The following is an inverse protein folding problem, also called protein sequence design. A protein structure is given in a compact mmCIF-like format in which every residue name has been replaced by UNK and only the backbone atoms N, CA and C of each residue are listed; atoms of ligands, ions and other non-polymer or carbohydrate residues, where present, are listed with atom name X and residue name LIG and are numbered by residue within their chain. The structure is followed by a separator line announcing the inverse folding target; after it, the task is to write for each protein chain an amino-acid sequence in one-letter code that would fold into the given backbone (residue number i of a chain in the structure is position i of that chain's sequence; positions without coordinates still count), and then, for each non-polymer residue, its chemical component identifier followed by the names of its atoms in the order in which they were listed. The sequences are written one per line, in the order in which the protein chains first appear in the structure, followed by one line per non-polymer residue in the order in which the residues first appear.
data_IF_015182340471
#
_entry.id   IF_015182340471
#
_cell.length_a   1.000
_cell.length_b   1.000
_cell.length_c   1.000
_cell.angle_alpha   90.00
_cell.angle_beta   90.00
_cell.angle_gamma   90.00
#
_symmetry.space_group_name_H-M   'P 1'
#
loop_
_entity.id
_entity.type
_entity.pdbx_description
1 polymer ?
#
# COMPACT_ATOMS: atom_id res chain seq x y z
N UNK A 1 26.48 39.10 29.17
CA UNK A 1 25.72 38.71 28.01
C UNK A 1 25.39 37.05 28.57
N UNK A 2 23.86 36.51 28.55
CA UNK A 2 23.90 35.13 29.00
C UNK A 2 23.76 34.31 27.77
N UNK A 3 25.15 33.97 27.13
CA UNK A 3 25.23 32.58 26.06
C UNK A 3 23.34 32.27 25.97
N UNK A 4 22.85 32.08 24.59
CA UNK A 4 21.58 31.72 24.56
C UNK A 4 21.45 30.28 24.72
N UNK A 5 20.60 30.26 25.82
CA UNK A 5 20.32 28.39 25.86
C UNK A 5 19.80 27.95 24.67
N UNK A 6 20.33 26.90 24.54
CA UNK A 6 19.85 26.01 23.32
C UNK A 6 18.35 25.78 23.68
N UNK A 7 17.49 26.27 23.14
CA UNK A 7 16.03 25.07 23.09
C UNK A 7 16.21 23.80 22.91
N UNK A 8 15.40 22.62 24.23
CA UNK A 8 15.48 21.76 23.56
C UNK A 8 14.30 21.20 22.74
N UNK A 9 15.33 20.27 21.75
CA UNK A 9 14.40 19.83 20.72
C UNK A 9 13.26 19.03 20.59
N UNK A 10 12.08 18.93 20.46
CA UNK A 10 11.36 17.27 20.71
C UNK A 10 10.90 17.45 19.10
N UNK A 11 10.41 16.06 18.76
CA UNK A 11 9.90 15.47 17.66
C UNK A 11 8.88 14.79 18.42
N UNK A 12 7.86 15.16 17.42
CA UNK A 12 6.29 14.86 17.76
C UNK A 12 5.65 14.03 16.79
N UNK A 13 5.84 12.25 17.29
CA UNK A 13 5.26 11.55 16.26
C UNK A 13 3.46 11.35 16.33
N UNK A 14 2.91 11.31 15.42
CA UNK A 14 1.38 11.48 15.38
C UNK A 14 0.85 9.36 15.53
N UNK A 15 0.01 9.19 16.59
CA UNK A 15 -0.01 8.10 16.63
C UNK A 15 -0.45 7.44 15.60
N UNK A 16 -0.81 5.86 15.59
CA UNK A 16 -0.99 5.14 14.51
C UNK A 16 -2.41 4.34 14.60
N UNK A 17 -2.82 4.14 13.32
CA UNK A 17 -4.16 3.78 13.70
C UNK A 17 -4.15 1.96 13.45
N UNK A 18 -3.14 1.24 13.50
CA UNK A 18 -2.95 -0.32 13.43
C UNK A 18 -2.21 0.04 14.98
N UNK A 19 -2.92 -0.57 15.48
CA UNK A 19 -2.12 -0.71 17.12
C UNK A 19 -1.99 -2.26 17.62
N UNK A 20 -1.12 -2.90 18.44
CA UNK A 20 -1.15 -3.86 19.32
C UNK A 20 -2.56 -4.11 19.64
N UNK A 21 -3.27 -5.52 19.35
CA UNK A 21 -4.32 -5.89 20.24
C UNK A 21 -4.19 -6.53 21.68
N UNK A 22 -3.00 -6.31 22.42
CA UNK A 22 -2.92 -7.03 23.58
C UNK A 22 -3.75 -6.24 24.66
N UNK A 23 -4.46 -6.82 25.15
CA UNK A 23 -5.59 -6.74 26.56
C UNK A 23 -4.81 -5.85 27.37
N UNK A 24 -3.32 -6.29 27.75
CA UNK A 24 -2.65 -5.32 28.42
C UNK A 24 -2.12 -4.03 28.22
N UNK A 25 -1.90 -2.85 29.34
CA UNK A 25 -1.25 -2.04 28.87
C UNK A 25 0.35 -2.68 28.00
N UNK A 26 0.84 -1.81 27.00
CA UNK A 26 2.00 -1.76 26.83
C UNK A 26 2.40 -0.45 26.55
N UNK A 27 4.16 -0.07 26.61
CA UNK A 27 4.32 0.61 25.95
C UNK A 27 4.18 1.57 25.13
N UNK A 28 3.74 2.94 24.86
CA UNK A 28 3.80 3.60 23.49
C UNK A 28 4.11 3.41 22.34
N UNK A 29 6.13 2.97 22.32
CA UNK A 29 6.57 2.93 21.46
C UNK A 29 6.12 1.19 21.10
N UNK A 30 5.55 0.35 21.40
CA UNK A 30 5.29 -0.61 20.92
C UNK A 30 3.76 -0.52 20.79
N UNK A 31 2.66 0.33 20.97
CA UNK A 31 1.37 -0.02 20.90
C UNK A 31 1.09 0.60 19.14
N UNK A 32 2.43 1.37 18.69
CA UNK A 32 1.57 1.60 17.27
C UNK A 32 2.07 0.45 16.04
N UNK A 33 1.82 -0.41 15.56
CA UNK A 33 2.27 -1.16 14.61
C UNK A 33 2.33 -0.74 12.85
N UNK A 34 1.50 -0.12 12.78
CA UNK A 34 0.74 0.71 11.44
C UNK A 34 2.46 1.29 10.69
N UNK A 35 2.63 0.62 9.54
CA UNK A 35 3.67 1.01 8.72
C UNK A 35 3.97 2.62 8.63
N UNK A 36 2.90 3.37 8.34
CA UNK A 36 3.69 5.00 8.63
C UNK A 36 3.25 5.01 9.67
N UNK A 37 3.18 4.81 11.18
CA UNK A 37 3.54 4.86 12.37
C UNK A 37 5.30 4.34 12.39
N UNK A 38 5.97 3.63 12.28
CA UNK A 38 7.10 3.09 12.02
C UNK A 38 7.79 4.18 10.85
N UNK A 39 7.57 4.29 10.00
CA UNK A 39 8.07 5.36 9.06
C UNK A 39 8.27 6.83 10.05
N UNK A 40 7.49 7.40 10.58
CA UNK A 40 7.23 8.21 11.63
C UNK A 40 8.36 7.98 12.77
N UNK A 41 8.22 7.12 12.53
CA UNK A 41 9.14 6.68 14.09
C UNK A 41 10.91 6.82 13.64
N UNK A 42 11.44 6.31 12.62
CA UNK A 42 12.53 6.10 11.72
C UNK A 42 12.74 7.56 11.25
N UNK A 43 12.04 8.66 10.60
CA UNK A 43 12.21 9.60 10.60
C UNK A 43 12.99 10.31 11.99
N UNK A 44 11.93 10.25 13.13
CA UNK A 44 12.26 11.11 14.59
C UNK A 44 13.33 10.64 14.98
N UNK A 45 13.86 9.32 14.66
CA UNK A 45 15.47 8.90 15.36
C UNK A 45 16.05 9.63 14.55
N UNK A 46 16.23 9.14 13.43
CA UNK A 46 17.26 9.93 12.70
C UNK A 46 17.38 11.49 12.69
N UNK A 47 16.35 12.41 12.93
CA UNK A 47 16.21 13.55 13.52
C UNK A 47 16.87 13.35 14.83
N UNK A 48 16.98 12.74 15.62
CA UNK A 48 17.77 12.54 16.78
C UNK A 48 19.32 12.15 17.08
N UNK A 49 19.78 11.49 15.91
CA UNK A 49 21.25 11.13 16.10
C UNK A 49 22.40 11.73 15.37
N UNK A 50 22.07 13.20 15.63
CA UNK A 50 23.21 13.70 15.28
C UNK A 50 23.56 14.66 16.40
N UNK A 51 23.95 14.17 17.59
CA UNK A 51 24.78 14.89 18.64
C UNK A 51 24.09 16.04 19.08
N UNK A 52 22.78 16.20 19.12
CA UNK A 52 21.68 16.98 19.78
C UNK A 52 20.93 16.68 20.26
N UNK A 53 20.86 16.78 21.99
CA UNK A 53 19.77 16.22 23.09
C UNK A 53 18.13 16.23 22.29
N UNK A 54 18.03 15.75 21.57
CA UNK A 54 16.36 15.94 21.01
C UNK A 54 15.90 14.69 21.96
N UNK A 55 14.07 14.73 22.16
CA UNK A 55 13.52 14.17 22.91
C UNK A 55 12.25 13.46 21.87
N UNK A 56 11.80 12.68 21.67
CA UNK A 56 10.90 12.07 21.09
C UNK A 56 9.74 11.49 21.74
N UNK A 57 8.39 12.25 21.34
CA UNK A 57 7.21 11.77 21.99
C UNK A 57 6.04 11.30 21.08
N UNK A 58 5.44 10.63 21.25
CA UNK A 58 4.24 10.38 21.01
C UNK A 58 3.02 10.87 21.13
N UNK A 59 2.00 11.59 19.63
CA UNK A 59 0.64 12.12 20.70
C UNK A 59 -0.12 11.53 20.17
N UNK A 60 -0.73 11.20 20.88
CA UNK A 60 -2.33 10.26 21.17
C UNK A 60 -3.63 11.00 21.37
N UNK A 61 -3.95 10.94 21.01
CA UNK A 61 -5.33 11.13 20.44
C UNK A 61 -6.48 11.08 22.05
N UNK A 62 -6.11 10.07 21.89
CA UNK A 62 -7.25 9.86 24.03
C UNK A 62 -5.87 10.41 24.84
N UNK A 63 -4.79 10.23 25.14
CA UNK A 63 -3.69 10.44 26.24
C UNK A 63 -3.00 11.64 26.20
N UNK A 64 -2.92 12.37 25.11
CA UNK A 64 -1.88 13.61 24.48
C UNK A 64 -0.12 13.26 24.48
N UNK A 65 0.31 14.00 24.78
CA UNK A 65 2.02 13.60 24.97
C UNK A 65 2.03 12.44 25.91
N UNK A 66 2.93 11.32 24.55
CA UNK A 66 3.22 10.25 25.55
C UNK A 66 4.93 9.80 25.15
N UNK A 67 5.85 9.95 26.05
CA UNK A 67 7.15 9.12 26.44
C UNK A 67 6.39 7.66 25.96
N UNK A 68 7.95 6.93 25.01
CA UNK A 68 7.73 6.17 24.12
C UNK A 68 7.85 4.87 25.28
N UNK A 69 8.03 4.62 26.80
CA UNK A 69 7.85 4.07 28.13
C UNK A 69 6.11 3.64 28.48
N UNK A 70 6.03 5.26 28.29
CA UNK A 70 4.56 5.13 28.84
C UNK A 70 3.60 4.14 28.57
N UNK A 71 3.04 3.83 29.63
CA UNK A 71 1.91 2.19 29.10
C UNK A 71 0.44 3.08 29.16
N UNK A 72 0.39 2.48 27.44
CA UNK A 72 -0.90 2.89 26.95
C UNK A 72 -1.91 1.62 26.89
N UNK A 73 -3.18 1.69 27.77
CA UNK A 73 -4.53 0.46 27.42
C UNK A 73 -4.79 0.49 25.85
N UNK A 74 -5.87 -0.66 25.84
CA UNK A 74 -5.89 -0.58 24.20
C UNK A 74 -7.29 0.54 23.87
N UNK A 75 -7.43 1.19 22.96
CA UNK A 75 -8.15 2.10 22.55
C UNK A 75 -8.22 2.63 21.12
N UNK A 76 -9.55 2.95 20.70
CA UNK A 76 -9.72 3.14 19.62
C UNK A 76 -10.81 4.86 19.72
N UNK A 77 -9.66 5.71 19.41
CA UNK A 77 -10.16 7.12 19.18
C UNK A 77 -9.12 8.26 18.17
N UNK A 78 -9.94 8.84 17.43
CA UNK A 78 -8.90 9.61 16.22
C UNK A 78 -8.93 11.24 16.78
N UNK A 79 -7.87 11.97 16.55
CA UNK A 79 -7.45 12.97 16.25
C UNK A 79 -8.36 13.70 15.81
N UNK A 80 -9.75 15.00 17.03
CA UNK A 80 -10.42 15.43 16.47
C UNK A 80 -12.10 14.97 16.86
N UNK A 81 -12.12 13.70 17.21
CA UNK A 81 -13.10 13.07 17.48
C UNK A 81 -13.62 13.54 18.89
N UNK A 82 -15.09 13.33 19.28
CA UNK A 82 -15.35 13.83 20.83
C UNK A 82 -14.66 12.96 21.76
N UNK A 83 -14.08 13.56 22.95
CA UNK A 83 -13.18 13.38 23.85
C UNK A 83 -11.68 13.07 23.36
N UNK A 84 -11.91 13.35 22.02
CA UNK A 84 -9.57 13.82 21.68
C UNK A 84 -9.17 14.54 22.57
N UNK A 85 -7.95 14.32 23.03
CA UNK A 85 -6.99 15.45 23.43
C UNK A 85 -7.22 16.79 22.98
N UNK A 86 -7.51 17.77 24.30
CA UNK A 86 -7.41 19.39 24.15
C UNK A 86 -6.49 19.94 23.88
N UNK A 87 -6.18 20.96 23.21
CA UNK A 87 -5.19 22.49 22.92
C UNK A 87 -4.44 22.60 25.02
N UNK A 88 -5.29 22.49 25.59
CA UNK A 88 -5.20 22.73 27.02
C UNK A 88 -4.63 21.81 27.70
N UNK A 89 -4.87 20.76 27.25
CA UNK A 89 -4.47 19.13 28.10
C UNK A 89 -2.75 19.18 27.53
N UNK A 90 -3.20 19.74 26.03
CA UNK A 90 -1.52 19.28 25.67
C UNK A 90 -0.42 20.47 26.00
N UNK A 91 -1.22 21.81 26.48
CA UNK A 91 -0.36 22.82 26.62
C UNK A 91 0.06 22.66 28.34
N UNK A 92 -0.83 22.10 29.28
CA UNK A 92 -0.69 21.47 30.80
C UNK A 92 0.59 20.40 30.53
N UNK A 93 0.62 19.10 29.54
CA UNK A 93 1.48 17.99 29.33
C UNK A 93 2.41 18.85 28.86
N UNK A 94 2.97 19.46 28.55
CA UNK A 94 3.95 20.05 27.40
C UNK A 94 4.92 21.19 28.70
N UNK A 95 3.75 22.28 30.09
CA UNK A 95 4.37 22.72 31.00
C UNK A 95 5.07 21.16 31.72
N UNK A 96 4.40 20.30 32.17
CA UNK A 96 4.96 19.19 33.18
C UNK A 96 5.74 18.28 32.58
N UNK A 97 6.18 17.96 31.22
CA UNK A 97 7.73 18.11 30.79
C UNK A 97 8.33 19.11 30.31
N UNK A 98 8.08 20.45 30.79
CA UNK A 98 9.20 20.97 30.49
C UNK A 98 10.08 21.57 29.00
N UNK A 99 8.78 21.59 27.94
CA UNK A 99 8.81 21.61 26.97
C UNK A 99 8.29 22.68 25.96
N UNK A 100 7.38 23.70 26.96
CA UNK A 100 6.62 24.85 26.63
C UNK A 100 7.27 26.28 25.51
N UNK A 101 8.96 26.28 25.67
CA UNK A 101 9.66 26.70 25.78
C UNK A 101 10.63 25.63 23.70
N UNK A 102 10.56 24.25 23.83
CA UNK A 102 10.90 23.71 22.79
C UNK A 102 10.55 24.30 21.33
N UNK A 103 11.87 23.96 20.55
CA UNK A 103 11.72 23.76 19.17
C UNK A 103 11.05 22.60 18.54
N UNK A 104 9.58 22.53 18.43
CA UNK A 104 8.92 21.65 18.07
C UNK A 104 9.12 21.17 16.61
N UNK A 105 9.14 20.00 16.01
CA UNK A 105 8.67 19.08 14.91
C UNK A 105 8.32 18.23 14.91
N UNK A 106 7.01 18.31 14.31
CA UNK A 106 5.50 17.25 14.29
C UNK A 106 5.62 16.40 12.87
N UNK A 107 5.81 15.09 13.02
CA UNK A 107 5.81 14.10 12.02
C UNK A 107 4.48 13.88 11.70
N UNK A 108 3.19 14.06 11.44
CA UNK A 108 2.00 13.40 11.30
C UNK A 108 1.20 13.78 10.19
N UNK A 109 -0.21 13.51 10.18
CA UNK A 109 -1.07 14.17 9.27
C UNK A 109 -1.60 15.63 10.27
N UNK A 110 -2.58 16.24 9.25
CA UNK A 110 -3.00 17.33 9.12
C UNK A 110 -3.71 17.81 10.60
N UNK A 111 -4.09 16.91 11.35
CA UNK A 111 -4.94 16.43 12.63
C UNK A 111 -4.22 17.18 14.00
N UNK A 112 -2.55 16.36 13.89
CA UNK A 112 -1.99 16.52 14.40
C UNK A 112 -0.89 17.45 14.93
N UNK A 113 -0.78 18.10 13.53
CA UNK A 113 0.00 19.36 13.65
C UNK A 113 -0.72 20.68 13.52
N UNK A 114 -2.22 20.57 13.31
CA UNK A 114 -3.14 21.66 13.88
C UNK A 114 -2.81 21.51 15.87
N UNK A 115 -3.32 20.47 16.12
CA UNK A 115 -3.55 20.16 17.41
C UNK A 115 -2.07 20.52 17.71
N UNK A 116 -0.87 20.24 17.89
CA UNK A 116 -0.17 20.48 18.25
C UNK A 116 0.54 22.18 18.47
N UNK A 117 -0.17 22.47 17.17
CA UNK A 117 0.31 24.41 16.95
C UNK A 117 -0.90 24.48 18.28
N UNK A 118 -1.33 24.20 18.47
CA UNK A 118 -2.18 24.94 19.78
C UNK A 118 -1.42 25.64 21.23
N UNK A 119 -0.12 24.50 21.12
CA UNK A 119 0.90 24.74 21.93
C UNK A 119 1.94 25.46 21.43
N UNK A 120 1.96 25.12 20.41
CA UNK A 120 3.88 25.50 19.51
C UNK A 120 3.36 26.45 18.28
N UNK A 121 2.62 27.78 18.25
CA UNK A 121 2.38 27.82 16.91
C UNK A 121 3.74 27.92 15.58
N UNK A 122 4.74 27.92 16.41
CA UNK A 122 5.89 27.74 15.21
C UNK A 122 6.41 26.43 14.51
N UNK A 123 5.40 25.40 15.54
CA UNK A 123 5.82 23.95 15.19
C UNK A 123 6.42 23.65 13.34
N UNK A 124 6.84 22.75 13.57
CA UNK A 124 7.58 22.89 12.38
C UNK A 124 7.06 21.46 11.41
N UNK A 125 6.57 21.34 10.13
CA UNK A 125 5.83 20.31 10.08
C UNK A 125 6.18 19.58 8.32
N UNK A 126 6.97 18.99 8.16
CA UNK A 126 7.74 18.63 7.03
C UNK A 126 6.90 17.64 5.91
N UNK A 127 5.93 16.97 7.07
CA UNK A 127 4.89 16.76 6.22
C UNK A 127 3.93 17.55 5.43
N UNK A 128 3.91 18.76 5.50
CA UNK A 128 3.04 19.77 5.15
C UNK A 128 2.99 19.84 3.14
N UNK A 129 1.80 20.31 3.07
CA UNK A 129 1.51 20.14 1.53
C UNK A 129 1.96 19.03 0.81
N UNK A 130 2.13 17.79 1.56
CA UNK A 130 2.31 16.23 0.99
C UNK A 130 0.46 16.02 0.31
N UNK A 131 0.68 15.38 -0.91
CA UNK A 131 -0.70 15.00 -1.89
C UNK A 131 -1.39 13.70 -1.10
N UNK A 132 -0.60 13.05 -0.37
CA UNK A 132 -1.11 11.61 0.27
C UNK A 132 -0.19 10.98 1.14
N UNK A 133 -0.74 10.06 1.86
CA UNK A 133 -0.13 8.86 2.29
C UNK A 133 1.51 8.36 1.46
N UNK A 134 1.42 8.12 -0.17
CA UNK A 134 2.71 7.75 -0.48
C UNK A 134 3.91 9.06 -0.17
N UNK A 135 3.50 9.99 -0.94
CA UNK A 135 3.96 11.54 -0.15
C UNK A 135 4.70 11.74 0.43
N UNK A 136 3.95 11.38 1.79
CA UNK A 136 4.42 11.38 3.21
C UNK A 136 5.28 10.56 3.22
N UNK A 137 5.62 8.96 3.15
CA UNK A 137 6.35 7.94 3.20
C UNK A 137 7.53 8.44 1.97
N UNK A 138 7.38 9.08 0.86
CA UNK A 138 8.56 9.47 0.48
C UNK A 138 9.68 10.35 1.11
N UNK A 139 8.80 11.45 1.86
CA UNK A 139 9.58 12.56 2.31
C UNK A 139 9.61 11.90 3.64
N UNK A 140 9.39 10.83 4.05
CA UNK A 140 9.83 10.59 5.71
C UNK A 140 10.78 9.40 4.89
N UNK A 141 11.27 9.23 3.86
CA UNK A 141 12.05 8.07 3.68
C UNK A 141 13.12 9.12 3.08
N UNK A 142 13.58 10.26 2.97
CA UNK A 142 14.44 11.29 2.65
C UNK A 142 14.79 11.58 3.89
N UNK A 143 14.21 11.62 4.52
CA UNK A 143 14.63 12.15 6.75
C UNK A 143 15.68 11.38 6.61
N UNK A 144 14.85 10.04 7.07
CA UNK A 144 15.97 9.11 7.28
C UNK A 144 17.30 8.23 6.32
N UNK A 145 17.11 8.43 5.39
CA UNK A 145 17.79 7.76 4.30
C UNK A 145 18.18 9.21 3.50
N UNK A 146 18.99 10.11 4.00
CA UNK A 146 19.21 11.44 3.06
C UNK A 146 20.42 11.04 2.27
N UNK A 147 21.15 9.94 2.31
CA UNK A 147 22.23 9.23 1.36
C UNK A 147 21.46 8.67 0.16
N UNK A 148 20.43 8.42 -0.37
CA UNK A 148 19.72 8.47 -1.15
C UNK A 148 19.91 9.07 -2.45
N UNK A 149 20.17 10.12 -2.56
CA UNK A 149 20.54 11.03 -3.46
C UNK A 149 21.57 11.57 -3.44
N UNK A 150 23.04 11.24 -2.77
CA UNK A 150 24.22 11.13 -2.79
C UNK A 150 25.27 10.07 -3.03
N UNK A 151 24.47 8.85 -3.50
CA UNK A 151 25.43 8.03 -4.47
C UNK A 151 24.94 7.94 -5.80
N UNK A 152 26.13 8.06 -6.62
CA UNK A 152 26.12 7.37 -7.81
C UNK A 152 25.95 6.08 -8.00
N UNK A 153 25.38 5.02 -8.65
CA UNK A 153 25.67 3.72 -8.40
C UNK A 153 26.51 3.21 -8.19
N UNK A 154 27.45 2.70 -7.45
CA UNK A 154 28.45 1.69 -7.17
C UNK A 154 28.46 0.39 -7.99
N UNK A 155 29.40 0.08 -8.89
CA UNK A 155 29.90 -1.57 -9.58
C UNK A 155 29.96 -2.05 -8.26
N UNK A 156 30.02 -3.25 -8.16
CA UNK A 156 30.17 -4.10 -7.24
C UNK A 156 31.42 -4.10 -7.21
N UNK A 157 32.47 -3.59 -5.90
CA UNK A 157 33.57 -4.04 -5.64
C UNK A 157 34.26 -4.92 -5.42
N UNK A 158 34.58 -6.10 -6.31
CA UNK A 158 35.62 -7.50 -5.56
C UNK A 158 35.70 -7.52 -4.32
N UNK A 159 35.09 -8.73 -3.65
CA UNK A 159 36.04 -9.00 -2.36
C UNK A 159 37.42 -9.34 -2.32
N UNK A 160 38.51 -9.06 -2.05
CA UNK A 160 39.29 -9.66 -1.72
C UNK A 160 39.41 -10.54 -0.70
N UNK A 161 39.95 -11.91 -0.65
CA UNK A 161 39.35 -12.67 -0.25
C UNK A 161 40.41 -12.56 1.59
N UNK A 162 40.05 -12.15 2.52
CA UNK A 162 40.86 -12.82 3.91
C UNK A 162 39.92 -13.71 4.74
N UNK A 163 40.55 -14.64 4.13
CA UNK A 163 40.03 -16.24 5.57
C UNK A 163 40.20 -16.05 6.58
N UNK A 164 39.01 -16.26 7.21
CA UNK A 164 39.25 -16.65 8.56
C UNK A 164 38.29 -15.58 9.26
N UNK A 165 36.91 -16.77 10.18
CA UNK A 165 35.72 -15.83 11.04
C UNK A 165 34.79 -15.03 9.99
N UNK A 166 34.01 -16.52 9.64
CA UNK A 166 32.63 -15.67 9.15
C UNK A 166 31.96 -14.62 10.07
N UNK A 167 32.10 -12.86 9.70
CA UNK A 167 31.40 -11.93 10.70
C UNK A 167 29.73 -12.18 11.12
N UNK A 168 29.76 -11.68 12.48
CA UNK A 168 28.48 -11.44 12.96
C UNK A 168 27.85 -10.57 11.67
N UNK A 169 27.80 -9.81 10.93
CA UNK A 169 27.56 -9.13 10.03
C UNK A 169 26.87 -9.85 8.80
N UNK A 170 28.07 -10.71 8.28
CA UNK A 170 27.20 -11.82 7.43
C UNK A 170 26.74 -12.70 7.79
N UNK A 171 26.18 -12.45 8.89
CA UNK A 171 25.06 -13.69 9.23
C UNK A 171 24.12 -12.89 9.77
N UNK A 172 23.79 -11.40 9.96
CA UNK A 172 22.75 -11.03 10.21
C UNK A 172 22.26 -10.73 8.87
N UNK A 173 23.35 -10.12 7.61
CA UNK A 173 22.65 -9.79 6.28
C UNK A 173 22.06 -10.54 5.84
N UNK A 174 22.48 -12.43 5.98
CA UNK A 174 21.89 -13.22 5.26
C UNK A 174 20.63 -13.71 6.01
N UNK A 175 20.56 -13.42 7.46
CA UNK A 175 19.26 -13.75 8.04
C UNK A 175 18.07 -12.65 7.64
N UNK A 176 18.31 -11.00 7.62
CA UNK A 176 17.58 -10.41 6.64
C UNK A 176 17.26 -10.73 5.34
N UNK A 177 18.03 -10.98 4.45
CA UNK A 177 17.96 -11.92 3.09
C UNK A 177 17.16 -12.85 3.60
N UNK A 178 16.79 -13.78 4.15
CA UNK A 178 16.18 -14.92 4.41
C UNK A 178 14.49 -14.22 4.73
N UNK A 179 14.92 -13.64 5.89
CA UNK A 179 13.45 -12.78 6.16
C UNK A 179 12.52 -12.18 4.96
N UNK A 180 13.02 -11.00 4.61
CA UNK A 180 12.57 -10.71 3.07
C UNK A 180 12.07 -11.19 2.41
N UNK A 181 13.11 -12.76 2.09
CA UNK A 181 12.57 -13.94 0.73
C UNK A 181 11.61 -14.46 1.53
N UNK A 182 11.37 -15.11 2.59
CA UNK A 182 9.76 -16.10 3.13
C UNK A 182 8.85 -14.72 3.41
N UNK A 183 8.54 -13.34 3.54
CA UNK A 183 7.83 -12.45 2.94
C UNK A 183 7.33 -12.12 1.79
N UNK A 184 8.63 -12.09 1.08
CA UNK A 184 8.09 -12.28 -0.29
C UNK A 184 7.30 -13.32 -0.74
N UNK A 185 7.66 -14.33 -0.53
CA UNK A 185 7.15 -15.88 -0.58
C UNK A 185 5.63 -15.91 0.16
N UNK A 186 5.85 -15.51 1.08
CA UNK A 186 4.16 -15.80 1.76
C UNK A 186 3.56 -14.84 1.04
N UNK A 187 3.45 -13.31 0.55
CA UNK A 187 2.87 -12.41 -0.36
C UNK A 187 2.55 -12.70 -1.29
N UNK A 188 3.60 -13.43 -2.11
CA UNK A 188 2.95 -14.42 -3.62
C UNK A 188 2.18 -15.30 -3.39
N UNK A 189 2.21 -15.98 -2.38
CA UNK A 189 1.09 -17.27 -2.48
C UNK A 189 -0.09 -16.80 -1.58
N UNK A 190 -0.56 -15.56 -1.00
CA UNK A 190 -1.28 -14.20 -1.04
C UNK A 190 -1.73 -13.55 -2.26
N UNK A 191 -1.39 -13.48 -3.27
CA UNK A 191 -1.65 -13.16 -4.44
C UNK A 191 -1.91 -13.99 -5.43
N UNK A 192 -1.19 -15.20 -5.50
CA UNK A 192 -1.45 -15.96 -6.35
C UNK A 192 -3.28 -16.74 -5.83
N UNK A 193 -4.17 -16.29 -4.63
CA UNK A 193 -5.13 -16.36 -4.24
C UNK A 193 -6.34 -15.32 -5.65
N UNK A 194 -5.60 -14.87 -5.72
CA UNK A 194 -6.36 -13.55 -6.69
C UNK A 194 -6.33 -13.22 -7.86
N UNK A 195 -5.26 -14.07 -8.59
CA UNK A 195 -4.73 -13.81 -10.03
C UNK A 195 -3.42 -14.88 -9.92
N UNK A 196 -3.43 -15.81 -10.96
CA UNK A 196 -2.04 -16.55 -11.38
C UNK A 196 -2.04 -16.64 -13.00
N UNK A 197 -0.59 -15.74 -13.56
CA UNK A 197 -0.55 -15.94 -14.88
C UNK A 197 0.05 -16.88 -15.33
N UNK A 198 0.44 -17.34 -17.13
CA UNK A 198 1.43 -17.72 -17.32
C UNK A 198 2.67 -17.30 -17.78
N UNK A 199 3.22 -17.75 -18.20
CA UNK A 199 4.46 -17.33 -18.87
C UNK A 199 4.42 -16.47 -19.89
N UNK A 200 4.81 -15.33 -20.04
CA UNK A 200 4.96 -14.09 -20.72
C UNK A 200 5.62 -14.76 -22.25
N UNK A 201 4.80 -14.71 -23.48
CA UNK A 201 5.07 -15.49 -24.78
C UNK A 201 5.48 -13.85 -25.70
N UNK A 202 6.95 -13.57 -25.59
CA UNK A 202 7.05 -12.74 -26.28
C UNK A 202 7.26 -12.80 -28.06
N UNK A 203 6.41 -12.56 -29.13
CA UNK A 203 6.44 -12.24 -30.11
C UNK A 203 7.55 -11.69 -31.37
N UNK A 204 7.26 -10.56 -30.76
CA UNK A 204 8.38 -9.51 -31.26
C UNK A 204 8.56 -8.10 -30.53
N UNK A 205 9.02 -7.51 -30.68
CA UNK A 205 9.91 -6.28 -29.16
C UNK A 205 8.44 -5.21 -29.42
N UNK A 206 7.27 -5.28 -30.42
CA UNK A 206 6.01 -4.67 -29.77
C UNK A 206 4.57 -5.29 -29.72
N UNK A 207 5.22 -6.67 -29.57
CA UNK A 207 3.71 -7.65 -29.40
C UNK A 207 4.39 -8.78 -28.10
N UNK A 208 3.88 -8.87 -27.18
CA UNK A 208 3.84 -9.93 -25.98
C UNK A 208 2.41 -10.50 -26.07
N UNK A 209 2.11 -11.89 -25.26
CA UNK A 209 0.84 -12.00 -24.88
C UNK A 209 1.21 -13.20 -23.75
N UNK A 210 0.12 -12.89 -22.79
CA UNK A 210 0.39 -13.78 -21.85
C UNK A 210 -1.34 -13.98 -21.05
N UNK A 211 -1.56 -15.18 -20.31
CA UNK A 211 -3.11 -15.60 -19.59
C UNK A 211 -2.97 -15.44 -18.22
N UNK A 212 -4.35 -14.62 -17.46
CA UNK A 212 -4.04 -14.67 -16.44
C UNK A 212 -5.30 -15.51 -16.17
N UNK A 213 -5.08 -16.61 -15.42
CA UNK A 213 -6.75 -17.17 -14.04
C UNK A 213 -7.06 -16.76 -12.86
N UNK A 214 -7.90 -16.47 -12.82
CA UNK A 214 -8.64 -16.23 -11.56
C UNK A 214 -9.49 -17.34 -10.42
N UNK A 215 -8.24 -17.96 -9.43
CA UNK A 215 -9.02 -19.05 -8.67
C UNK A 215 -10.42 -18.66 -8.00
N UNK A 216 -11.24 -19.33 -7.24
CA UNK A 216 -12.54 -19.40 -6.71
C UNK A 216 -13.92 -19.96 -7.48
N UNK A 217 -14.98 -19.88 -6.72
CA UNK A 217 -16.00 -19.81 -7.14
C UNK A 217 -15.85 -19.01 -8.83
N UNK A 218 -17.26 -19.48 -9.16
CA UNK A 218 -16.86 -19.39 -10.77
C UNK A 218 -18.13 -17.42 -10.34
N UNK A 219 -18.88 -17.35 -9.24
CA UNK A 219 -19.25 -15.53 -9.68
C UNK A 219 -18.39 -14.84 -9.06
N UNK A 220 -17.12 -15.30 -8.15
CA UNK A 220 -15.86 -14.00 -8.15
C UNK A 220 -15.05 -14.27 -9.12
N UNK A 221 -14.44 -15.41 -9.62
CA UNK A 221 -13.18 -15.41 -10.66
C UNK A 221 -14.20 -14.57 -12.04
N UNK A 222 -15.29 -14.68 -12.27
CA UNK A 222 -15.91 -13.76 -13.29
C UNK A 222 -15.89 -12.32 -12.38
N UNK A 223 -16.00 -11.81 -11.55
CA UNK A 223 -15.69 -10.50 -10.97
C UNK A 223 -14.17 -9.88 -11.49
N UNK A 224 -13.35 -10.88 -10.52
CA UNK A 224 -11.85 -10.17 -10.81
C UNK A 224 -11.67 -10.33 -12.39
N UNK A 225 -12.07 -11.14 -13.09
CA UNK A 225 -12.15 -11.45 -14.64
C UNK A 225 -12.50 -9.46 -15.31
N UNK A 226 -13.87 -9.28 -14.90
CA UNK A 226 -14.36 -8.24 -15.12
C UNK A 226 -13.45 -7.01 -14.67
N UNK A 227 -13.11 -7.15 -13.50
CA UNK A 227 -11.88 -5.97 -13.14
C UNK A 227 -10.92 -6.23 -13.55
N UNK A 228 -9.52 -6.98 -13.92
CA UNK A 228 -8.91 -6.87 -14.94
C UNK A 228 -8.96 -6.43 -15.87
N UNK A 229 -10.32 -6.79 -16.85
CA UNK A 229 -10.25 -5.60 -18.13
C UNK A 229 -10.39 -4.44 -17.79
N UNK A 230 -11.12 -4.18 -17.00
CA UNK A 230 -11.23 -2.58 -16.33
C UNK A 230 -10.10 -2.14 -16.23
N UNK A 231 -9.16 -2.70 -15.47
CA UNK A 231 -7.70 -1.70 -15.41
C UNK A 231 -6.96 -2.14 -16.39
N UNK A 232 -7.17 -3.22 -17.30
CA UNK A 232 -5.74 -3.44 -18.50
C UNK A 232 -6.19 -1.59 -19.13
N UNK A 233 -7.15 -1.27 -19.60
CA UNK A 233 -6.55 0.23 -20.13
C UNK A 233 -5.25 1.19 -19.34
N UNK A 234 -5.55 0.89 -18.24
CA UNK A 234 -4.50 1.60 -17.21
C UNK A 234 -2.99 1.62 -17.47
N UNK A 235 -2.52 -0.05 -17.86
CA UNK A 235 -1.46 -0.58 -18.31
C UNK A 235 -1.20 -0.66 -19.86
N UNK A 236 -2.21 0.16 -20.51
CA UNK A 236 -1.51 0.41 -22.17
C UNK A 236 -1.73 -1.48 -22.67
N UNK A 237 -2.64 -2.51 -22.50
CA UNK A 237 -3.16 -3.51 -22.65
C UNK A 237 -4.25 -3.87 -23.07
N UNK A 238 -4.42 -5.03 -23.60
CA UNK A 238 -5.99 -5.65 -23.70
C UNK A 238 -6.18 -6.71 -23.56
N UNK A 239 -6.95 -6.87 -22.92
CA UNK A 239 -7.25 -8.18 -21.85
C UNK A 239 -9.05 -8.80 -22.86
N UNK A 240 -8.94 -9.84 -23.29
CA UNK A 240 -9.90 -10.60 -23.20
C UNK A 240 -10.35 -11.93 -22.52
N UNK A 241 -11.86 -11.96 -22.35
CA UNK A 241 -11.95 -13.61 -22.10
C UNK A 241 -11.99 -14.82 -23.34
N UNK A 242 -11.60 -16.00 -22.35
CA UNK A 242 -11.55 -16.64 -23.48
C UNK A 242 -13.18 -17.46 -23.49
N UNK A 243 -13.74 -17.28 -24.77
CA UNK A 243 -14.51 -17.98 -24.64
C UNK A 243 -15.32 -19.18 -24.07
N UNK A 244 -14.40 -20.00 -24.02
CA UNK A 244 -13.87 -21.15 -23.20
C UNK A 244 -13.90 -21.53 -21.69
N UNK A 245 -13.35 -20.41 -21.04
CA UNK A 245 -13.17 -20.06 -19.91
C UNK A 245 -13.46 -19.22 -19.45
N UNK A 246 -14.22 -18.40 -18.72
CA UNK A 246 -14.68 -17.61 -18.27
C UNK A 246 -13.76 -16.67 -16.67
N UNK A 247 -12.75 -17.75 -16.36
CA UNK A 247 -11.94 -17.26 -15.28
C UNK A 247 -10.83 -16.90 -16.00
N UNK A 248 -10.51 -17.25 -16.93
CA UNK A 248 -9.13 -16.63 -17.44
C UNK A 248 -9.34 -15.75 -18.83
N UNK A 249 -8.37 -15.01 -19.31
CA UNK A 249 -8.22 -14.11 -19.69
C UNK A 249 -6.76 -13.92 -20.62
N UNK A 250 -6.94 -13.71 -21.64
CA UNK A 250 -5.67 -13.63 -22.59
C UNK A 250 -5.85 -12.05 -22.58
N UNK A 251 -4.00 -11.51 -22.37
CA UNK A 251 -3.63 -10.16 -22.86
C UNK A 251 -2.67 -9.86 -23.80
N UNK A 252 -2.73 -9.28 -24.27
CA UNK A 252 -2.15 -8.59 -25.49
C UNK A 252 -1.66 -6.75 -25.12
N UNK A 253 0.16 -6.72 -25.45
CA UNK A 253 0.88 -5.88 -25.44
C UNK A 253 1.84 -5.77 -26.24
N UNK A 254 2.60 -4.56 -25.58
CA UNK A 254 3.98 -4.64 -25.54
C UNK A 254 4.59 -5.47 -24.46
N UNK A 255 5.78 -6.13 -24.83
CA UNK A 255 5.74 -7.11 -23.53
C UNK A 255 6.46 -6.30 -22.21
N UNK A 256 6.92 -5.02 -21.72
CA UNK A 256 6.77 -4.33 -20.88
C UNK A 256 5.48 -3.70 -20.35
N UNK A 257 4.05 -3.53 -20.91
CA UNK A 257 3.28 -3.26 -20.86
C UNK A 257 2.38 -4.83 -20.10
N UNK A 258 2.71 -5.67 -20.57
CA UNK A 258 2.28 -6.88 -20.26
C UNK A 258 2.57 -7.38 -19.21
N UNK A 259 3.99 -7.16 -18.62
CA UNK A 259 4.70 -7.85 -17.78
C UNK A 259 4.26 -7.11 -16.59
N UNK A 260 4.33 -5.47 -16.78
CA UNK A 260 3.78 -5.15 -16.15
C UNK A 260 2.43 -5.04 -15.11
N UNK A 261 1.48 -5.05 -16.20
CA UNK A 261 -0.06 -5.69 -15.98
C UNK A 261 -0.06 -7.07 -14.99
N UNK A 262 0.80 -7.68 -15.46
CA UNK A 262 0.74 -8.85 -14.88
C UNK A 262 1.46 -8.90 -13.30
N UNK A 263 2.52 -8.60 -13.36
CA UNK A 263 2.77 -7.99 -11.54
C UNK A 263 1.91 -7.49 -11.07
N UNK A 264 1.09 -6.86 -11.11
CA UNK A 264 0.24 -5.47 -10.69
C UNK A 264 -1.04 -5.90 -10.01
N UNK A 265 -1.29 -6.51 -11.52
CA UNK A 265 -3.08 -7.28 -10.91
C UNK A 265 -3.38 -8.08 -9.85
N UNK A 266 -2.44 -8.83 -9.39
CA UNK A 266 -3.42 -9.63 -8.01
C UNK A 266 -3.36 -9.14 -7.28
N UNK A 267 -2.07 -7.21 -6.64
CA UNK A 267 -1.72 -6.51 -5.84
C UNK A 267 -3.45 -5.67 -5.82
N UNK A 268 -3.77 -4.87 -6.95
CA UNK A 268 -4.56 -4.35 -7.39
C UNK A 268 -6.07 -4.75 -6.83
N UNK A 269 -6.12 -6.36 -6.93
CA UNK A 269 -7.59 -7.26 -6.61
C UNK A 269 -7.26 -7.30 -5.22
N UNK A 270 -6.16 -7.43 -4.28
CA UNK A 270 -6.17 -7.79 -3.04
C UNK A 270 -6.42 -6.72 -2.67
N UNK A 271 -5.79 -5.78 -2.78
CA UNK A 271 -6.41 -4.01 -2.43
C UNK A 271 -8.13 -3.86 -2.16
N UNK A 272 -7.87 -3.88 -3.66
CA UNK A 272 -9.89 -3.65 -4.32
C UNK A 272 -11.01 -4.72 -3.46
N UNK A 273 -10.52 -6.09 -3.10
CA UNK A 273 -11.08 -6.94 -2.29
C UNK A 273 -11.74 -6.22 -0.56
N UNK A 274 -10.46 -5.69 -0.73
CA UNK A 274 -9.81 -5.11 0.89
C UNK A 274 -10.85 -4.13 1.41
N UNK A 275 -11.29 -3.08 0.28
CA UNK A 275 -11.66 -2.12 -0.06
C UNK A 275 -13.73 -2.45 0.34
N UNK A 276 -13.95 -3.57 -0.32
CA UNK A 276 -15.20 -4.25 -0.35
C UNK A 276 -15.74 -4.89 0.94
N UNK A 277 -14.52 -5.46 1.44
CA UNK A 277 -14.67 -6.08 2.94
C UNK A 277 -14.45 -4.92 3.91
N UNK A 278 -14.52 -3.60 3.81
CA UNK A 278 -14.60 -2.41 4.74
C UNK A 278 -15.69 -2.28 4.51
N UNK A 279 -16.34 -2.05 3.14
CA UNK A 279 -18.08 -1.73 2.87
C UNK A 279 -18.68 -2.61 3.53
N UNK A 280 -18.32 -4.09 3.36
CA UNK A 280 -19.29 -5.10 3.91
C UNK A 280 -18.95 -5.10 5.40
N UNK A 281 -17.93 -4.33 6.07
CA UNK A 281 -17.98 -4.29 7.71
C UNK A 281 -19.07 -3.28 7.86
N UNK A 282 -18.47 -2.16 7.22
CA UNK A 282 -20.06 -1.41 7.77
C UNK A 282 -21.43 -1.26 6.95
N UNK A 283 -21.95 -1.98 6.58
CA UNK A 283 -23.10 -2.32 5.77
C UNK A 283 -23.34 -3.46 7.39
N UNK A 284 -22.70 -4.25 7.99
CA UNK A 284 -22.91 -4.67 9.24
C UNK A 284 -23.09 -4.16 10.25
N UNK A 285 -22.41 -3.33 10.48
CA UNK A 285 -22.56 -2.63 11.68
C UNK A 285 -23.47 -1.61 11.33
N UNK A 286 -24.16 -0.96 10.07
CA UNK A 286 -25.27 -0.36 10.27
C UNK A 286 -26.51 -1.20 10.14
N UNK A 287 -26.66 -2.37 9.94
CA UNK A 287 -27.61 -3.28 10.51
C UNK A 287 -27.94 -3.67 11.53
N UNK A 288 -26.85 -3.87 12.50
CA UNK A 288 -27.23 -3.56 13.81
C UNK A 288 -27.48 -2.40 14.84
N UNK A 289 -27.65 -0.86 13.94
CA UNK A 289 -27.95 0.42 14.38
C UNK A 289 -29.48 0.56 14.47
N UNK A 290 -29.80 1.36 16.00
CA UNK A 290 -31.44 1.57 15.58
C UNK A 290 -32.16 1.94 14.28
N UNK A 291 -31.24 2.92 13.74
CA UNK A 291 -31.55 3.28 12.43
C UNK A 291 -32.33 2.41 11.57
N UNK A 292 -31.86 1.32 11.55
CA UNK A 292 -32.00 0.56 10.40
C UNK A 292 -32.96 -0.36 10.56
N UNK A 293 -33.64 -0.12 11.66
CA UNK A 293 -34.69 -1.19 12.25
C UNK A 293 -35.73 -1.36 11.30
N UNK A 294 -35.92 -0.08 10.76
CA UNK A 294 -37.64 0.24 10.48
C UNK A 294 -37.10 -0.84 9.33
N UNK A 295 -36.25 -0.80 8.06
CA UNK A 295 -35.95 -1.38 7.33
C UNK A 295 -35.96 -3.10 6.95
N UNK A 296 -35.17 -3.67 8.54
CA UNK A 296 -34.96 -4.95 8.61
C UNK A 296 -36.46 -5.38 8.99
N UNK A 297 -37.66 -4.35 9.42
CA UNK A 297 -38.67 -5.17 10.31
C UNK A 297 -39.88 -5.94 9.49
N UNK A 298 -39.92 -7.36 10.04
CA UNK A 298 -40.50 -8.28 8.95
C UNK A 298 -39.76 -8.77 8.22
N UNK A 299 -38.66 -8.44 7.55
CA UNK A 299 -37.74 -9.23 6.70
C UNK A 299 -37.40 -10.40 7.17
N UNK A 300 -37.10 -11.27 6.47
CA UNK A 300 -36.92 -12.70 6.81
C UNK A 300 -35.87 -13.14 6.91
N UNK A 301 -35.08 -13.98 7.17
CA UNK A 301 -33.57 -13.87 7.04
C UNK A 301 -32.80 -13.90 6.38
N UNK A 302 -33.30 -14.79 5.14
CA UNK A 302 -32.73 -15.44 3.54
C UNK A 302 -32.41 -14.46 2.67
N UNK A 303 -33.92 -13.47 2.83
CA UNK A 303 -33.91 -12.20 2.47
C UNK A 303 -32.56 -11.00 2.24
N UNK A 304 -32.15 -10.78 3.77
CA UNK A 304 -30.96 -10.41 4.68
C UNK A 304 -30.23 -10.76 3.91
N UNK A 305 -29.36 -11.95 4.00
CA UNK A 305 -28.27 -12.21 3.37
C UNK A 305 -28.46 -12.58 1.99
N UNK A 306 -29.54 -12.08 1.32
CA UNK A 306 -29.50 -11.88 -0.39
C UNK A 306 -29.33 -10.70 -0.54
N UNK A 307 -29.83 -9.57 0.21
CA UNK A 307 -29.19 -8.11 0.12
C UNK A 307 -28.17 -8.20 0.45
N UNK A 308 -27.22 -8.91 1.70
CA UNK A 308 -25.99 -8.68 1.66
C UNK A 308 -24.67 -9.28 0.81
N UNK A 309 -25.47 -10.52 0.16
CA UNK A 309 -24.47 -10.79 -0.86
C UNK A 309 -24.50 -10.16 -1.81
N UNK A 310 -25.83 -9.30 -2.59
CA UNK A 310 -25.95 -8.61 -3.89
C UNK A 310 -25.12 -7.10 -3.66
N UNK A 311 -25.52 -7.09 -2.50
CA UNK A 311 -24.63 -5.60 -2.12
C UNK A 311 -23.11 -5.70 -2.03
N UNK A 312 -22.66 -6.65 -1.45
CA UNK A 312 -21.09 -7.12 -1.85
C UNK A 312 -20.78 -7.15 -3.40
N UNK A 313 -22.00 -7.77 -4.09
CA UNK A 313 -21.28 -8.15 -5.27
C UNK A 313 -20.84 -6.47 -6.29
N UNK A 314 -22.53 -5.88 -5.60
CA UNK A 314 -22.16 -4.54 -6.52
C UNK A 314 -21.38 -3.20 -6.29
N UNK A 315 -20.85 -3.30 -4.80
CA UNK A 315 -19.92 -2.51 -4.20
C UNK A 315 -18.42 -3.22 -4.84
N UNK A 316 -18.11 -4.00 -5.09
CA UNK A 316 -16.99 -4.83 -5.55
C UNK A 316 -16.95 -3.79 -7.49
N UNK A 317 -17.78 -3.85 -7.92
CA UNK A 317 -17.82 -3.15 -9.31
C UNK A 317 -17.91 -1.30 -8.84
N UNK A 318 -18.59 -0.73 -7.88
CA UNK A 318 -17.98 0.80 -7.76
C UNK A 318 -17.36 0.76 -7.39
N UNK A 319 -16.66 -0.16 -6.29
CA UNK A 319 -14.95 -0.11 -5.50
C UNK A 319 -13.94 0.00 -7.10
N UNK A 320 -14.38 -0.93 -7.73
CA UNK A 320 -13.11 -0.91 -8.81
C UNK A 320 -13.30 0.45 -9.95
N UNK A 321 -14.61 0.88 -10.09
CA UNK A 321 -14.87 2.05 -11.08
C UNK A 321 -14.34 3.11 -10.21
N UNK A 322 -14.85 3.38 -9.18
CA UNK A 322 -14.07 4.54 -8.36
C UNK A 322 -12.86 4.89 -8.07
N UNK A 323 -12.05 3.60 -8.32
CA UNK A 323 -10.43 3.57 -8.17
C UNK A 323 -9.41 3.73 -9.53
N UNK A 324 -10.44 3.63 -10.89
CA UNK A 324 -10.49 4.01 -11.95
C UNK A 324 -10.35 5.34 -12.87
N UNK A 325 -11.79 5.93 -11.89
CA UNK A 325 -12.20 7.47 -11.99
C UNK A 325 -12.27 7.85 -11.23
N UNK A 326 -11.52 8.31 -9.94
CA UNK A 326 -12.18 8.99 -8.52
C UNK A 326 -12.68 10.21 -8.78
N UNK A 327 -14.24 9.96 -8.01
CA UNK A 327 -14.98 11.37 -8.53
C UNK A 327 -15.11 12.65 -7.79
N UNK A 328 -14.66 13.55 -7.99
CA UNK A 328 -14.53 15.12 -7.12
C UNK A 328 -15.00 14.78 -5.73
N UNK A 329 -16.62 14.50 -5.97
CA UNK A 329 -16.92 14.42 -4.50
C UNK A 329 -17.63 12.89 -4.19
N UNK A 330 -17.79 12.32 -3.51
CA UNK A 330 -18.65 11.03 -3.15
C UNK A 330 -20.02 11.57 -2.50
N UNK A 331 -21.17 11.12 -2.94
CA UNK A 331 -22.41 12.02 -2.15
C UNK A 331 -22.50 11.17 -0.65
N UNK A 332 -23.26 11.47 0.26
CA UNK A 332 -23.51 10.83 1.89
C UNK A 332 -24.28 10.00 1.51
N UNK A 333 -24.33 9.24 2.28
CA UNK A 333 -25.67 7.97 2.61
C UNK A 333 -26.93 8.65 3.63
N UNK A 334 -27.45 8.27 2.92
CA UNK A 334 -28.78 9.03 3.79
C UNK A 334 -29.43 7.82 4.85
N UNK A 335 -30.18 8.47 5.75
CA UNK A 335 -30.16 7.41 7.14
C UNK A 335 -31.73 6.76 6.54
N UNK A 336 -32.84 7.26 6.18
CA UNK A 336 -34.10 7.50 5.38
C UNK A 336 -34.14 6.04 4.38
N UNK A 337 -32.93 5.69 3.57
CA UNK A 337 -32.87 5.13 2.74
C UNK A 337 -32.13 3.16 3.41
N UNK A 338 -32.39 2.39 2.63
CA UNK A 338 -31.67 1.00 3.41
C UNK A 338 -30.21 0.97 2.62
N UNK A 339 -29.38 0.34 2.85
CA UNK A 339 -27.41 0.18 2.77
C UNK A 339 -27.60 0.16 1.31
N UNK A 340 -28.63 -1.02 0.94
CA UNK A 340 -28.47 -2.51 -0.36
C UNK A 340 -28.92 -1.66 -1.46
N UNK A 341 -29.52 -0.16 -1.12
CA UNK A 341 -30.10 0.91 -2.04
C UNK A 341 -28.95 1.52 -2.75
N UNK A 342 -28.02 2.43 -1.30
CA UNK A 342 -27.22 2.95 -1.20
C UNK A 342 -25.81 2.15 -1.58
N UNK A 343 -25.69 1.50 -2.52
CA UNK A 343 -23.95 0.67 -2.80
C UNK A 343 -23.16 1.48 -3.03
N UNK A 344 -23.84 2.53 -4.03
CA UNK A 344 -22.45 3.82 -4.67
C UNK A 344 -22.31 4.73 -3.46
N UNK A 345 -22.88 5.29 -2.93
CA UNK A 345 -22.03 6.30 -1.75
C UNK A 345 -21.42 5.50 -0.47
N UNK A 346 -21.55 4.42 -0.39
CA UNK A 346 -20.88 3.71 0.48
C UNK A 346 -19.35 3.32 0.00
N UNK A 347 -20.16 2.45 -1.16
CA UNK A 347 -18.77 1.47 -1.65
C UNK A 347 -18.05 3.00 -2.37
N UNK A 348 -18.24 3.79 -2.74
CA UNK A 348 -17.68 4.70 -3.35
C UNK A 348 -17.09 5.48 -2.11
N UNK A 349 -17.43 5.82 -1.32
CA UNK A 349 -16.57 6.79 -0.29
C UNK A 349 -15.43 5.70 0.86
N UNK A 350 -15.98 4.57 0.94
CA UNK A 350 -14.79 4.12 1.12
C UNK A 350 -13.68 4.23 0.24
N UNK A 351 -13.63 3.67 -1.12
CA UNK A 351 -12.68 3.79 -1.88
C UNK A 351 -11.90 4.84 -2.14
N UNK A 352 -13.11 5.85 -1.90
CA UNK A 352 -11.96 7.54 -2.32
C UNK A 352 -11.50 7.64 -1.20
N UNK A 353 -11.51 7.30 0.01
CA UNK A 353 -11.24 7.46 1.29
C UNK A 353 -10.15 7.14 1.68
N UNK A 354 -9.84 5.31 1.21
CA UNK A 354 -8.77 4.89 1.02
C UNK A 354 -8.58 4.90 -0.09
N UNK A 355 -8.16 5.52 -1.17
CA UNK A 355 -7.37 5.23 -2.63
C UNK A 355 -6.50 5.06 -2.76
N UNK A 356 -5.70 4.47 -3.82
CA UNK A 356 -4.67 4.40 -3.77
C UNK A 356 -4.48 4.06 -5.25
N UNK A 357 -3.02 4.40 -5.86
CA UNK A 357 -3.42 4.48 -7.44
C UNK A 357 -3.07 2.87 -8.18
N UNK A 358 -3.82 2.84 -8.63
CA UNK A 358 -3.80 0.91 -9.24
C UNK A 358 -2.39 0.93 -10.32
N UNK A 359 -2.27 1.89 -10.71
CA UNK A 359 -1.22 2.02 -11.43
C UNK A 359 0.43 1.69 -11.24
N UNK A 360 0.57 2.05 -9.70
CA UNK A 360 1.57 2.18 -8.93
C UNK A 360 1.91 0.98 -8.28
N UNK A 361 0.45 -0.30 -8.69
CA UNK A 361 1.13 -1.17 -7.71
C UNK A 361 1.77 -2.15 -8.55
N UNK A 362 2.44 -2.18 -9.59
CA UNK A 362 3.09 -2.56 -10.12
C UNK A 362 4.97 -3.00 -10.09
N UNK A 363 5.22 -4.10 -9.57
CA UNK A 363 6.65 -4.33 -8.77
C UNK A 363 7.66 -4.32 -10.43
N UNK A 364 8.43 -3.31 -10.09
CA UNK A 364 9.63 -3.36 -10.56
C UNK A 364 10.26 -4.63 -10.72
N UNK A 365 10.99 -5.42 -9.74
CA UNK A 365 11.70 -6.58 -9.92
C UNK A 365 11.04 -7.83 -10.34
N UNK A 366 9.68 -8.09 -9.68
CA UNK A 366 8.34 -8.65 -10.48
C UNK A 366 8.22 -8.64 -11.91
N UNK A 367 8.40 -7.20 -12.42
CA UNK A 367 8.41 -6.82 -13.97
C UNK A 367 9.48 -7.03 -14.32
N UNK A 368 10.61 -7.17 -14.13
CA UNK A 368 11.95 -7.25 -14.64
C UNK A 368 12.08 -8.53 -15.08
N UNK A 369 11.65 -10.00 -13.69
CA UNK A 369 11.41 -11.40 -13.69
C UNK A 369 10.82 -11.29 -14.78
N UNK A 370 9.52 -11.59 -14.60
CA UNK A 370 8.81 -11.74 -15.77
C UNK A 370 9.03 -11.49 -17.27
N UNK A 371 9.79 -10.61 -17.49
CA UNK A 371 10.54 -10.42 -18.62
C UNK A 371 11.68 -11.38 -19.14
N UNK A 372 12.69 -11.67 -18.22
CA UNK A 372 13.64 -12.14 -18.13
C UNK A 372 13.23 -13.75 -18.26
N UNK A 373 12.03 -14.06 -17.59
CA UNK A 373 11.77 -15.61 -17.97
C UNK A 373 10.72 -15.47 -19.07
N UNK A 374 10.42 -14.41 -19.84
CA UNK A 374 9.77 -14.77 -21.35
C UNK A 374 10.03 -15.69 -22.16
N UNK A 375 9.22 -16.60 -22.79
CA UNK A 375 9.34 -17.73 -23.82
C UNK A 375 10.05 -16.46 -25.10
N UNK A 376 10.64 -17.26 -25.67
CA UNK A 376 10.81 -15.96 -26.96
C UNK A 376 10.92 -17.17 -27.95
N UNK A 377 10.70 -16.90 -29.37
CA UNK A 377 10.27 -18.23 -29.96
C UNK A 377 11.75 -18.05 -30.79
N UNK A 378 12.68 -18.81 -30.97
CA UNK A 378 13.88 -19.04 -31.24
C UNK A 378 13.62 -18.47 -32.74
N UNK A 379 14.22 -16.72 -33.11
CA UNK A 379 14.26 -16.85 -34.21
C UNK A 379 14.88 -17.56 -35.09
N UNK A 380 13.54 -18.07 -36.02
CA UNK A 380 14.16 -19.05 -37.05
C UNK A 380 15.35 -18.33 -37.88
N UNK A 381 16.22 -18.91 -38.07
CA UNK A 381 17.58 -18.52 -38.76
C UNK A 381 16.86 -18.36 -39.89
N UNK A 382 16.75 -17.59 -40.60
CA UNK A 382 16.37 -17.30 -42.38
C UNK A 382 17.33 -18.12 -42.69
N UNK A 383 17.34 -18.94 -43.38
CA UNK A 383 18.05 -20.31 -44.21
C UNK A 383 19.06 -19.02 -44.90
N UNK A 384 20.24 -18.52 -45.27
CA UNK A 384 21.12 -18.67 -45.47
C UNK A 384 20.88 -18.38 -46.95
N UNK A 385 20.68 -17.81 -47.78
CA UNK A 385 20.59 -17.64 -49.49
C UNK A 385 21.77 -18.36 -49.44
N UNK A 386 21.22 -19.88 -50.19
CA UNK A 386 22.35 -20.85 -50.36
C UNK A 386 23.45 -20.41 -51.53
N UNK A 387 24.57 -20.29 -51.23
CA UNK A 387 25.34 -20.15 -52.23
C UNK A 387 25.33 -21.06 -53.87
N UNK A 388 25.30 -20.14 -54.43
CA UNK A 388 25.05 -20.84 -55.67
C UNK A 388 26.42 -21.67 -56.47
N UNK A 389 26.60 -23.07 -56.03
CA UNK A 389 27.64 -23.64 -56.16
C UNK A 389 27.19 -23.65 -57.74
N UNK A 390 28.21 -22.85 -58.67
CA UNK A 390 28.03 -23.38 -60.23
C UNK A 390 28.78 -24.89 -60.26
N UNK A 391 27.74 -25.48 -60.92
CA UNK A 391 28.27 -26.95 -61.64
C UNK A 391 28.64 -26.82 -62.98
N UNK A 392 29.84 -26.89 -62.97
CA UNK A 392 30.92 -27.22 -64.52
C UNK A 392 30.44 -28.05 -65.01
N UNK A 393 29.75 -28.24 -66.05
CA UNK A 393 29.28 -29.31 -67.16
C UNK A 393 30.85 -29.76 -67.14
N UNK A 394 30.90 -31.07 -67.28
CA UNK A 394 32.12 -32.37 -67.75
C UNK A 394 31.60 -32.88 -68.82
N UNK A 395 31.05 -32.52 -69.91
CA UNK A 395 30.99 -33.21 -70.92
C UNK A 395 31.97 -34.29 -71.34
N UNK A 396 31.70 -35.43 -71.17
CA UNK A 396 32.62 -36.84 -71.85
C UNK A 396 32.73 -36.64 -73.18
N UNK A 397 34.26 -36.46 -74.07
CA UNK A 397 34.87 -37.21 -75.12
C UNK A 397 35.77 -37.85 -74.54
#
# INVERSE_FOLDING_TARGET
MSTPTARPRVIIVSCGGRKNNSEQPVPAGERYTGSYHLALRRAADALTQGGRTGRVLILSALYGLLNLHDPTAPYDMRMGDEGSVSGEILRRQAAELGILDADVTVLGPRAYVEASRTVWPEATAPLAGARGIGDQLAKLADIYDAGRHSQPPQPPARPTASTGARSVMEEIERAADARQNAEDQRAARKRARYATHSQLAIQDPARAHGSLTFPGDKAKSAARAWAARRFAALYRVQAHARPDDTRTLNVHGTPRDVARFLSALPRVLDRAEGRVSDVARLYGRWERHSAARPHLAGMPPHQRRAHARDFRAAAFHVVVDTLLDPPDTVPQAEDDLPPWEQVYPLAAGIAHYYWFDPATEADPDETARILAAADRPLATVAPVPGRCMHRADVAAI
#
